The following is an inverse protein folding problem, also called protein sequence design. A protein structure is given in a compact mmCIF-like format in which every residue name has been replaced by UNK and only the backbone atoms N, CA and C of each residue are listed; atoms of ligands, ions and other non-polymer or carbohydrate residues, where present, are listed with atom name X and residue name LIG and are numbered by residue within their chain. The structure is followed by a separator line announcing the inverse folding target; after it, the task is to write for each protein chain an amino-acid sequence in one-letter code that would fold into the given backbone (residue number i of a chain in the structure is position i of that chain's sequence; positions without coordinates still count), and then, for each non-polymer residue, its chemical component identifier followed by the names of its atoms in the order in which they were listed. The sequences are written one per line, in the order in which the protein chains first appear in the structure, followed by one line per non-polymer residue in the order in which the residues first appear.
data_IF_797777289846
#
_entry.id   IF_797777289846
#
_cell.length_a   1.000
_cell.length_b   1.000
_cell.length_c   1.000
_cell.angle_alpha   90.00
_cell.angle_beta   90.00
_cell.angle_gamma   90.00
#
_symmetry.space_group_name_H-M   'P 1'
#
loop_
_entity.id
_entity.type
_entity.pdbx_description
1 polymer ?
#
# COMPACT_ATOMS: atom_id res chain seq x y z
N UNK A 1 4.65 -2.44 -16.68
CA UNK A 1 5.31 -2.18 -15.55
C UNK A 1 6.36 -2.80 -15.38
N UNK A 2 6.78 -4.26 -15.77
CA UNK A 2 7.73 -5.03 -15.37
C UNK A 2 9.19 -4.06 -16.28
N UNK A 3 9.44 -3.60 -17.48
CA UNK A 3 10.03 -2.34 -17.93
C UNK A 3 10.75 -1.32 -16.65
N UNK A 4 9.26 -0.77 -16.30
CA UNK A 4 9.13 0.73 -15.72
C UNK A 4 10.71 0.01 -14.37
N UNK A 5 9.99 -1.04 -13.37
CA UNK A 5 10.71 -2.06 -12.40
C UNK A 5 12.09 -2.17 -12.62
N UNK A 6 12.86 -2.49 -14.24
CA UNK A 6 13.49 -2.81 -14.68
C UNK A 6 14.82 -1.68 -14.66
N UNK A 7 14.50 -0.83 -15.00
CA UNK A 7 14.60 0.62 -14.86
C UNK A 7 15.35 1.33 -13.51
N UNK A 8 14.30 0.99 -12.51
CA UNK A 8 14.66 1.48 -11.42
C UNK A 8 15.48 0.75 -10.39
N UNK A 9 15.63 -0.38 -10.74
CA UNK A 9 16.38 -1.42 -9.82
C UNK A 9 17.96 -1.00 -10.02
N UNK A 10 18.46 -1.62 -8.74
CA UNK A 10 19.80 -1.16 -8.90
C UNK A 10 20.42 -2.41 -10.10
N UNK A 11 21.70 -1.77 -10.89
CA UNK A 11 21.86 -2.37 -11.94
C UNK A 11 22.58 -3.58 -11.74
N UNK A 12 22.55 -4.39 -10.25
CA UNK A 12 23.22 -5.43 -10.32
C UNK A 12 22.18 -6.37 -9.58
N UNK A 13 21.02 -6.11 -9.59
CA UNK A 13 19.68 -6.63 -9.03
C UNK A 13 18.90 -7.46 -10.55
N UNK A 14 19.31 -9.00 -9.99
CA UNK A 14 19.06 -9.93 -10.85
C UNK A 14 17.39 -9.92 -10.93
N UNK A 15 16.77 -9.74 -9.80
CA UNK A 15 15.35 -10.38 -9.80
C UNK A 15 14.54 -8.81 -8.46
N UNK A 16 13.64 -9.37 -8.55
CA UNK A 16 12.96 -8.56 -6.99
C UNK A 16 13.52 -9.53 -5.91
N UNK A 17 13.58 -9.18 -5.00
CA UNK A 17 13.60 -9.94 -3.36
C UNK A 17 12.46 -10.58 -2.71
N UNK A 18 11.72 -9.27 -3.10
CA UNK A 18 10.27 -9.29 -2.30
C UNK A 18 9.29 -8.83 -2.91
N UNK A 19 7.76 -9.24 -3.28
CA UNK A 19 6.92 -8.79 -3.65
C UNK A 19 5.99 -9.02 -2.82
N UNK A 20 5.13 -8.08 -2.74
CA UNK A 20 4.08 -8.17 -1.36
C UNK A 20 2.31 -7.73 -1.99
N UNK A 21 1.97 -8.12 -2.00
CA UNK A 21 0.27 -8.73 -2.60
C UNK A 21 -0.63 -7.81 -1.50
N UNK A 22 -1.12 -6.45 -2.00
CA UNK A 22 -1.76 -5.35 -0.64
C UNK A 22 -3.00 -6.12 -0.28
N UNK A 23 -3.65 -6.38 -1.24
CA UNK A 23 -4.91 -7.52 -0.69
C UNK A 23 -5.28 -8.17 -3.30
N UNK A 24 -6.37 -9.05 -3.20
CA UNK A 24 -6.91 -9.30 -4.21
C UNK A 24 -7.91 -8.27 -5.20
N UNK A 25 -7.65 -7.21 -5.46
CA UNK A 25 -8.31 -6.49 -6.72
C UNK A 25 -6.95 -6.55 -8.00
N UNK A 26 -7.97 -6.70 -9.18
CA UNK A 26 -6.98 -6.83 -10.16
C UNK A 26 -5.80 -5.58 -10.46
N UNK A 27 -6.57 -4.16 -9.75
CA UNK A 27 -5.14 -2.87 -9.83
C UNK A 27 -4.35 -3.07 -8.50
N UNK A 28 -4.44 -4.09 -7.55
CA UNK A 28 -3.07 -4.40 -6.69
C UNK A 28 -2.49 -5.64 -7.71
N UNK A 29 -3.22 -6.71 -8.14
CA UNK A 29 -2.62 -7.88 -8.72
C UNK A 29 -2.52 -8.30 -9.96
N UNK A 30 -3.30 -7.56 -10.87
CA UNK A 30 -3.54 -7.89 -11.97
C UNK A 30 -5.13 -8.23 -12.85
N UNK A 31 -5.63 -7.79 -14.08
CA UNK A 31 -6.97 -8.46 -14.05
C UNK A 31 -6.36 -9.72 -15.25
N UNK A 32 -6.80 -10.35 -15.15
CA UNK A 32 -6.53 -11.57 -16.75
C UNK A 32 -8.08 -11.43 -16.99
N UNK A 33 -8.09 -11.16 -18.36
CA UNK A 33 -9.23 -11.85 -19.69
C UNK A 33 -9.11 -12.58 -20.32
N UNK A 34 -10.08 -13.36 -21.21
CA UNK A 34 -9.96 -14.27 -22.07
C UNK A 34 -8.81 -14.42 -23.09
N UNK A 35 -8.69 -13.06 -23.29
CA UNK A 35 -7.56 -13.11 -24.42
C UNK A 35 -5.59 -12.86 -23.83
N UNK A 36 -6.32 -12.64 -22.60
CA UNK A 36 -4.69 -12.38 -21.70
C UNK A 36 -3.81 -13.32 -21.75
N UNK A 37 -2.44 -12.81 -22.20
CA UNK A 37 -1.20 -13.51 -22.89
C UNK A 37 -0.64 -14.80 -21.96
N UNK A 38 -0.46 -15.92 -22.59
CA UNK A 38 -0.11 -16.95 -21.58
C UNK A 38 1.48 -16.43 -21.37
N UNK A 39 1.83 -16.98 -20.14
CA UNK A 39 2.98 -17.37 -20.10
C UNK A 39 3.70 -18.49 -20.85
N UNK A 40 5.31 -17.83 -21.30
CA UNK A 40 5.94 -19.03 -21.73
C UNK A 40 6.07 -20.24 -21.41
N UNK A 41 5.96 -20.29 -20.10
CA UNK A 41 6.04 -21.62 -19.69
C UNK A 41 4.42 -22.42 -19.82
N UNK A 42 3.55 -21.33 -19.82
CA UNK A 42 2.38 -22.04 -20.22
C UNK A 42 1.75 -22.32 -18.76
N UNK A 43 0.15 -22.68 -18.53
CA UNK A 43 -0.35 -22.95 -17.00
C UNK A 43 -1.04 -21.60 -16.41
N UNK A 44 -0.81 -20.63 -16.78
CA UNK A 44 -0.87 -19.34 -16.09
C UNK A 44 -1.23 -17.86 -17.12
N UNK A 45 -2.38 -17.31 -17.42
CA UNK A 45 -2.12 -15.93 -17.91
C UNK A 45 -1.38 -14.67 -17.09
N UNK A 46 -0.50 -13.47 -17.83
CA UNK A 46 0.20 -12.65 -17.80
C UNK A 46 -0.54 -11.62 -17.39
N UNK A 47 -1.06 -11.12 -16.48
CA UNK A 47 -1.42 -9.46 -16.08
C UNK A 47 -1.08 -9.37 -14.56
N UNK A 48 -0.53 -7.76 -14.04
CA UNK A 48 0.19 -7.57 -13.32
C UNK A 48 1.88 -8.11 -12.56
N UNK A 49 0.98 -8.69 -11.52
CA UNK A 49 1.89 -9.28 -10.81
C UNK A 49 2.76 -10.97 -11.46
N UNK A 50 1.87 -11.22 -12.73
CA UNK A 50 2.08 -12.80 -13.11
C UNK A 50 2.70 -11.89 -14.17
N UNK A 51 2.54 -10.98 -15.02
CA UNK A 51 3.58 -10.16 -16.04
C UNK A 51 5.03 -9.30 -15.41
N UNK A 52 4.72 -9.37 -14.59
CA UNK A 52 6.62 -8.65 -13.72
C UNK A 52 7.09 -9.92 -13.79
N UNK A 53 6.30 -11.47 -13.06
CA UNK A 53 7.40 -12.29 -12.95
C UNK A 53 7.85 -13.31 -14.28
N UNK A 54 7.12 -12.70 -15.15
CA UNK A 54 7.50 -13.23 -16.19
C UNK A 54 8.52 -12.93 -16.96
N UNK A 55 8.96 -11.40 -17.13
CA UNK A 55 10.07 -10.82 -17.46
C UNK A 55 11.13 -10.38 -16.07
N UNK A 56 11.25 -10.07 -14.52
CA UNK A 56 11.81 -10.08 -13.68
C UNK A 56 11.53 -11.10 -13.01
N UNK A 57 12.20 -12.11 -12.64
CA UNK A 57 12.32 -13.18 -11.43
C UNK A 57 11.88 -12.79 -10.14
N UNK A 58 10.79 -13.31 -9.32
CA UNK A 58 10.65 -12.57 -8.20
C UNK A 58 11.17 -14.17 -6.70
N UNK A 59 11.96 -13.47 -5.92
CA UNK A 59 12.40 -14.67 -5.04
C UNK A 59 11.69 -15.08 -3.65
N UNK A 60 10.80 -14.17 -3.53
CA UNK A 60 9.15 -14.37 -2.37
C UNK A 60 8.02 -13.68 -2.64
N UNK A 61 7.10 -14.28 -3.17
CA UNK A 61 5.37 -13.58 -2.80
C UNK A 61 5.22 -13.60 -1.46
N UNK A 62 4.89 -12.74 -1.23
CA UNK A 62 4.03 -12.47 0.52
C UNK A 62 2.79 -11.89 0.29
N UNK A 63 1.41 -12.31 0.43
CA UNK A 63 0.34 -12.00 0.26
C UNK A 63 -0.68 -12.30 1.63
N UNK A 64 -2.09 -12.28 1.45
CA UNK A 64 -2.89 -11.97 2.90
C UNK A 64 -3.23 -13.67 3.32
N UNK A 65 -2.96 -14.24 2.40
CA UNK A 65 -3.95 -15.42 2.61
C UNK A 65 -3.18 -16.56 2.03
N UNK A 66 -2.17 -16.80 1.90
CA UNK A 66 -1.51 -18.35 1.05
C UNK A 66 -1.47 -19.31 2.62
N UNK A 67 -1.53 -20.47 2.78
CA UNK A 67 -2.10 -21.28 1.67
C UNK A 67 -3.73 -21.32 1.29
N UNK A 68 -4.31 -21.09 1.93
CA UNK A 68 -5.27 -21.70 2.30
C UNK A 68 -6.49 -21.09 1.30
N UNK A 69 -6.19 -19.67 1.10
CA UNK A 69 -6.64 -18.88 0.00
C UNK A 69 -8.66 -18.79 0.50
N UNK A 70 -8.74 -19.19 1.96
CA UNK A 70 -10.79 -19.07 2.42
C UNK A 70 -11.16 -19.00 3.17
N UNK A 71 -10.61 -17.31 3.21
CA UNK A 71 -10.71 -16.06 4.22
C UNK A 71 -10.94 -14.90 3.20
N UNK A 72 -12.01 -13.94 3.55
CA UNK A 72 -13.47 -14.28 4.33
C UNK A 72 -14.61 -15.39 4.09
N UNK A 73 -14.34 -15.72 2.41
CA UNK A 73 -15.08 -17.19 1.85
C UNK A 73 -14.09 -17.24 0.56
N UNK A 74 -13.81 -18.71 0.60
CA UNK A 74 -13.24 -19.29 -0.87
C UNK A 74 -12.73 -18.24 -1.88
N UNK A 75 -11.82 -17.93 -2.10
CA UNK A 75 -11.30 -16.95 -3.09
C UNK A 75 -10.99 -17.67 -4.47
N UNK A 76 -12.21 -17.91 -5.21
CA UNK A 76 -12.30 -18.54 -6.51
C UNK A 76 -12.51 -17.66 -7.77
N UNK A 77 -12.10 -17.08 -7.82
CA UNK A 77 -12.34 -15.44 -9.01
C UNK A 77 -11.62 -16.21 -9.95
N UNK A 78 -11.45 -15.25 -11.28
CA UNK A 78 -10.87 -15.94 -12.66
C UNK A 78 -9.36 -15.31 -12.53
N UNK A 79 -9.25 -13.96 -11.62
CA UNK A 79 -8.20 -13.66 -11.14
C UNK A 79 -7.24 -14.38 -10.25
N UNK A 80 -8.22 -14.84 -8.88
CA UNK A 80 -7.44 -15.47 -8.01
C UNK A 80 -6.85 -16.83 -8.84
N UNK A 81 -7.66 -17.74 -8.80
CA UNK A 81 -7.45 -19.32 -10.15
C UNK A 81 -6.41 -19.01 -10.68
N UNK A 82 -6.27 -17.94 -11.79
CA UNK A 82 -4.67 -17.89 -12.19
C UNK A 82 -3.78 -17.38 -11.56
N UNK A 83 -4.28 -16.36 -10.27
CA UNK A 83 -2.73 -16.32 -9.50
C UNK A 83 -1.85 -17.30 -8.59
N UNK A 84 -2.71 -18.16 -8.49
CA UNK A 84 -2.65 -19.59 -7.83
C UNK A 84 -1.97 -20.97 -8.54
N UNK A 85 -2.39 -20.80 -9.91
CA UNK A 85 -1.19 -21.70 -10.61
C UNK A 85 -0.46 -20.98 -11.25
N UNK A 86 -0.15 -19.69 -11.43
CA UNK A 86 0.98 -18.82 -11.22
C UNK A 86 1.84 -19.07 -10.01
N UNK A 87 1.69 -18.94 -9.03
CA UNK A 87 2.23 -19.32 -7.43
C UNK A 87 2.97 -20.43 -7.74
N UNK A 88 1.84 -21.92 -7.99
CA UNK A 88 2.28 -23.41 -8.06
C UNK A 88 3.62 -23.32 -9.19
N UNK A 89 3.33 -22.88 -10.13
CA UNK A 89 3.91 -22.86 -11.41
C UNK A 89 5.35 -22.67 -10.77
N UNK A 90 5.48 -21.27 -10.06
CA UNK A 90 6.94 -20.68 -9.85
C UNK A 90 7.73 -21.47 -8.63
N UNK A 91 6.92 -21.86 -8.01
CA UNK A 91 7.47 -22.62 -6.32
C UNK A 91 8.30 -24.03 -7.11
N UNK A 92 7.51 -24.34 -7.82
CA UNK A 92 7.80 -25.87 -8.57
C UNK A 92 8.95 -25.76 -9.87
N UNK A 93 9.46 -24.38 -10.54
CA UNK A 93 9.62 -24.22 -11.37
C UNK A 93 10.85 -23.54 -11.26
N UNK A 94 11.13 -22.60 -10.52
CA UNK A 94 11.83 -21.20 -10.38
C UNK A 94 12.04 -21.17 -8.75
N UNK A 95 12.13 -21.72 -7.82
CA UNK A 95 12.31 -21.58 -6.64
C UNK A 95 11.61 -20.84 -5.98
N UNK A 96 10.74 -19.83 -6.43
CA UNK A 96 9.95 -19.00 -5.58
C UNK A 96 9.49 -19.38 -4.12
N UNK A 97 9.76 -18.62 -3.26
CA UNK A 97 8.92 -18.79 -2.25
C UNK A 97 7.47 -18.17 -1.61
N UNK A 98 6.67 -18.09 -1.19
CA UNK A 98 5.66 -17.96 -0.79
C UNK A 98 5.14 -17.42 0.74
N UNK A 99 4.64 -16.91 1.11
CA UNK A 99 4.36 -16.82 2.64
C UNK A 99 3.43 -16.00 3.20
N UNK A 100 2.34 -15.73 4.04
CA UNK A 100 1.54 -15.63 4.46
C UNK A 100 1.88 -14.03 5.33
N UNK A 101 1.25 -12.97 4.97
CA UNK A 101 1.73 -11.93 5.94
C UNK A 101 1.03 -11.77 7.29
N UNK A 102 1.91 -11.94 8.26
CA UNK A 102 1.52 -12.04 9.94
C UNK A 102 1.57 -10.73 10.16
N UNK A 103 0.37 -10.08 10.80
CA UNK A 103 0.65 -8.84 11.95
C UNK A 103 1.60 -9.26 12.98
N UNK A 104 2.56 -8.52 13.46
CA UNK A 104 3.22 -8.20 14.43
C UNK A 104 4.64 -8.63 14.22
N UNK A 105 4.34 -9.48 13.24
CA UNK A 105 5.85 -9.56 13.02
C UNK A 105 6.81 -8.67 12.01
N UNK A 106 8.22 -8.65 12.39
CA UNK A 106 8.97 -7.37 11.72
C UNK A 106 10.42 -8.42 10.53
N UNK A 107 10.13 -9.42 10.83
CA UNK A 107 11.38 -10.40 9.83
C UNK A 107 11.28 -11.16 8.87
N UNK A 108 9.41 -10.75 8.72
CA UNK A 108 9.47 -11.51 7.12
C UNK A 108 9.73 -10.47 5.60
N UNK A 109 9.74 -9.27 5.77
CA UNK A 109 10.58 -8.43 5.10
C UNK A 109 11.60 -7.63 5.68
N UNK A 110 12.87 -7.86 5.64
CA UNK A 110 13.96 -7.36 6.10
C UNK A 110 14.93 -6.75 4.89
N UNK A 111 16.12 -6.06 5.12
CA UNK A 111 16.99 -5.84 4.30
C UNK A 111 18.17 -6.72 3.58
N UNK A 112 18.20 -7.07 2.74
CA UNK A 112 18.68 -8.47 2.35
C UNK A 112 20.13 -8.12 2.04
N UNK A 113 20.57 -6.74 1.96
CA UNK A 113 22.38 -6.02 1.23
C UNK A 113 22.26 -5.09 2.10
N UNK A 114 23.41 -5.28 2.69
CA UNK A 114 24.23 -4.45 3.66
C UNK A 114 23.28 -4.26 4.77
N UNK A 115 22.45 -5.05 5.67
CA UNK A 115 21.55 -4.47 6.56
C UNK A 115 22.58 -4.08 8.00
N UNK A 116 23.94 -4.35 8.10
CA UNK A 116 24.61 -3.95 8.78
C UNK A 116 24.77 -2.40 8.90
N UNK A 117 24.53 -2.02 8.24
CA UNK A 117 25.14 -0.27 7.45
C UNK A 117 23.73 0.23 7.40
N UNK A 118 22.54 -0.44 7.84
CA UNK A 118 21.05 0.00 8.77
C UNK A 118 20.34 -0.35 9.78
N UNK A 119 21.31 -0.74 10.98
CA UNK A 119 20.77 -1.18 11.82
C UNK A 119 19.72 -0.86 12.37
N UNK A 120 18.97 0.46 11.95
CA UNK A 120 17.60 1.09 12.46
C UNK A 120 16.74 1.01 11.30
N UNK A 121 17.08 -0.06 10.25
CA UNK A 121 15.30 -0.15 9.60
C UNK A 121 14.66 -1.35 9.66
N UNK A 122 13.72 -0.99 9.78
CA UNK A 122 12.38 -1.76 10.20
C UNK A 122 11.08 -1.79 9.24
N UNK A 123 10.87 -3.45 9.05
CA UNK A 123 9.46 -3.25 8.49
C UNK A 123 8.66 -3.79 9.49
N UNK A 124 7.58 -3.07 10.30
CA UNK A 124 6.81 -3.34 11.30
C UNK A 124 4.94 -4.19 10.04
N UNK A 125 5.01 -5.16 10.29
CA UNK A 125 3.48 -5.52 9.94
C UNK A 125 2.67 -5.41 11.03
N UNK A 126 1.45 -4.39 10.68
CA UNK A 126 0.62 -3.80 11.06
C UNK A 126 -0.59 -4.52 11.11
N UNK A 127 -0.72 -4.80 10.20
CA UNK A 127 -2.16 -5.85 9.92
C UNK A 127 -2.43 -6.52 8.59
N UNK A 128 -3.45 -7.58 8.65
CA UNK A 128 -4.00 -8.64 7.22
C UNK A 128 -5.19 -9.13 7.48
N UNK A 129 -6.30 -9.33 7.06
CA UNK A 129 -7.28 -9.79 7.24
C UNK A 129 -7.89 -9.18 8.24
N UNK A 130 -8.31 -7.97 8.59
CA UNK A 130 -8.80 -7.51 10.07
C UNK A 130 -7.58 -8.10 11.08
N UNK A 131 -7.11 -8.57 11.29
CA UNK A 131 -5.96 -8.69 12.43
C UNK A 131 -5.17 -7.49 12.46
N UNK A 132 -5.00 -7.41 13.82
CA UNK A 132 -4.01 -5.79 13.72
C UNK A 132 -3.00 -5.89 14.73
N UNK A 133 -1.91 -5.63 14.80
CA UNK A 133 -1.13 -5.62 15.68
C UNK A 133 -1.05 -4.95 16.87
N UNK A 134 -0.86 -5.48 18.08
CA UNK A 134 -1.23 -4.91 19.56
C UNK A 134 -0.37 -3.73 19.90
N UNK A 135 0.79 -3.48 19.53
CA UNK A 135 2.16 -2.55 19.80
C UNK A 135 2.93 -3.50 21.00
N UNK A 136 2.47 -4.57 20.98
CA UNK A 136 3.48 -5.93 22.01
C UNK A 136 4.13 -6.70 21.33
N UNK A 137 5.54 -7.20 21.30
CA UNK A 137 5.95 -8.67 20.81
C UNK A 137 5.37 -8.54 19.22
N UNK A 138 5.04 -9.50 19.01
CA UNK A 138 4.76 -9.87 17.75
C UNK A 138 2.47 -10.19 17.92
N UNK A 139 2.17 -10.07 18.80
CA UNK A 139 0.69 -10.09 19.27
C UNK A 139 -0.18 -9.53 18.64
N UNK A 140 -1.07 -10.01 17.91
CA UNK A 140 -1.98 -10.01 17.07
C UNK A 140 -3.50 -10.24 16.86
N UNK A 141 -4.83 -9.42 17.08
CA UNK A 141 -6.04 -9.49 17.02
C UNK A 141 -6.19 -9.05 16.42
N UNK A 142 -7.76 -10.19 16.08
CA UNK A 142 -9.03 -9.52 15.54
C UNK A 142 -9.74 -8.17 15.57
N UNK A 143 -10.18 -7.42 14.62
CA UNK A 143 -10.75 -5.65 15.34
C UNK A 143 -11.85 -5.92 14.53
N UNK A 144 -12.45 -6.98 13.95
CA UNK A 144 -13.78 -7.34 13.28
C UNK A 144 -14.96 -7.89 14.71
N UNK A 145 -16.19 -7.85 15.25
CA UNK A 145 -16.86 -8.46 16.14
C UNK A 145 -16.92 -9.49 15.58
N UNK A 146 -17.07 -10.90 16.78
CA UNK A 146 -17.41 -12.16 15.85
C UNK A 146 -18.99 -12.34 16.47
N UNK A 147 -19.29 -13.77 15.78
CA UNK A 147 -19.19 -13.60 13.78
C UNK A 147 -19.49 -12.48 12.95
N UNK A 148 -18.79 -11.83 12.66
CA UNK A 148 -19.09 -11.25 11.92
C UNK A 148 -19.85 -11.96 10.58
N UNK A 149 -21.50 -11.98 10.34
CA UNK A 149 -21.79 -12.68 9.67
C UNK A 149 -21.93 -12.08 8.17
N UNK A 150 -21.52 -11.22 8.06
CA UNK A 150 -21.39 -9.98 6.96
C UNK A 150 -19.78 -9.99 6.67
N UNK A 151 -19.54 -10.55 5.38
CA UNK A 151 -18.30 -9.88 4.76
C UNK A 151 -17.72 -8.98 4.57
N UNK A 152 -16.28 -8.35 5.23
CA UNK A 152 -15.96 -7.36 5.37
C UNK A 152 -15.64 -6.68 4.14
N UNK A 153 -15.78 -7.17 3.00
CA UNK A 153 -15.46 -6.78 1.68
C UNK A 153 -13.48 -6.78 1.34
N UNK A 154 -13.59 -7.05 0.46
CA UNK A 154 -11.61 -7.19 0.34
C UNK A 154 -10.84 -6.11 0.63
N UNK A 155 -11.33 -5.13 0.26
CA UNK A 155 -10.49 -3.46 0.69
C UNK A 155 -10.43 -3.78 2.05
N UNK A 156 -11.05 -4.16 3.28
CA UNK A 156 -10.51 -4.14 4.82
C UNK A 156 -9.68 -5.49 4.73
N UNK A 157 -9.56 -6.22 3.60
CA UNK A 157 -8.52 -7.32 4.85
C UNK A 157 -7.13 -6.96 4.12
N UNK A 158 -7.07 -5.70 3.55
CA UNK A 158 -5.76 -5.26 2.96
C UNK A 158 -4.73 -5.53 4.05
N UNK A 159 -3.21 -6.29 3.54
CA UNK A 159 -2.04 -5.68 4.73
C UNK A 159 -1.72 -4.26 4.62
N UNK A 160 -1.37 -4.00 5.86
CA UNK A 160 -1.15 -2.53 5.88
C UNK A 160 0.41 -3.07 6.46
N UNK A 161 1.86 -2.27 6.88
CA UNK A 161 2.75 -1.92 6.93
C UNK A 161 3.46 -0.59 7.61
N UNK A 162 4.14 -0.24 8.49
CA UNK A 162 4.97 0.75 8.69
C UNK A 162 6.59 0.00 8.02
N UNK A 163 6.89 1.22 7.85
CA UNK A 163 9.00 1.21 7.38
C UNK A 163 9.41 2.21 8.49
N UNK A 164 10.27 1.74 9.05
CA UNK A 164 11.05 2.93 10.39
C UNK A 164 12.37 2.66 9.53
N UNK A 165 13.03 4.26 9.49
CA UNK A 165 14.54 3.53 9.11
C UNK A 165 15.23 4.93 10.15
N UNK A 166 15.43 5.11 10.98
CA UNK A 166 16.30 6.31 12.08
C UNK A 166 14.77 7.02 12.84
N UNK A 167 14.90 8.29 12.31
CA UNK A 167 13.50 8.63 13.09
C UNK A 167 12.37 8.63 11.97
N UNK A 168 12.61 8.21 10.47
CA UNK A 168 12.01 8.55 9.70
C UNK A 168 11.01 7.56 9.49
N UNK A 169 9.55 7.59 9.79
CA UNK A 169 7.87 6.36 9.44
C UNK A 169 7.34 6.23 8.33
N UNK A 170 7.31 5.75 7.76
CA UNK A 170 6.46 5.56 6.65
C UNK A 170 5.31 4.52 6.61
N UNK A 171 3.79 4.56 6.47
CA UNK A 171 2.58 4.18 6.33
C UNK A 171 1.92 3.48 5.00
N UNK A 172 1.79 2.57 4.66
CA UNK A 172 1.08 2.06 3.41
C UNK A 172 -0.01 1.03 4.32
N UNK A 173 -1.31 1.14 4.07
CA UNK A 173 -2.18 0.16 4.30
C UNK A 173 -2.90 -0.24 2.92
N UNK A 174 -2.66 0.17 1.17
CA UNK A 174 -3.42 -1.24 -0.07
C UNK A 174 -4.37 0.35 0.35
N UNK A 175 -5.68 -0.86 0.07
CA UNK A 175 -6.48 -0.37 -0.03
C UNK A 175 -8.10 -0.45 1.46
N UNK A 176 -7.47 0.06 2.52
CA UNK A 176 -8.04 0.12 3.56
C UNK A 176 -9.52 0.85 3.56
N UNK A 177 -10.29 0.67 4.28
CA UNK A 177 -11.81 1.46 3.88
C UNK A 177 -12.61 1.51 5.10
N UNK A 178 -13.52 2.29 4.93
CA UNK A 178 -14.03 2.76 6.24
C UNK A 178 -15.33 3.14 5.75
N UNK A 179 -16.28 2.38 5.58
CA UNK A 179 -17.35 3.07 4.62
C UNK A 179 -18.39 3.59 5.74
N UNK A 180 -18.85 3.10 6.75
CA UNK A 180 -19.28 3.45 8.12
C UNK A 180 -18.94 4.23 8.40
N UNK A 181 -17.89 5.07 8.67
CA UNK A 181 -17.56 6.17 9.23
C UNK A 181 -18.52 7.60 9.37
N UNK A 182 -19.15 8.07 8.62
CA UNK A 182 -19.87 8.99 8.26
C UNK A 182 -21.42 8.45 8.22
N UNK A 183 -21.77 7.60 8.47
CA UNK A 183 -22.93 6.85 8.27
C UNK A 183 -23.35 5.79 9.66
N UNK A 184 -22.13 5.83 10.57
CA UNK A 184 -22.96 4.89 11.89
C UNK A 184 -22.19 5.74 13.01
N UNK A 185 -23.14 5.79 14.05
CA UNK A 185 -22.59 6.38 15.01
C UNK A 185 -20.40 6.54 15.74
N UNK A 186 -20.05 7.29 15.80
CA UNK A 186 -18.70 7.40 16.81
C UNK A 186 -18.15 5.97 17.40
N UNK A 187 -17.65 4.71 16.97
CA UNK A 187 -17.15 3.87 17.76
C UNK A 187 -17.96 2.76 17.59
N UNK A 188 -19.40 2.64 16.66
CA UNK A 188 -20.30 1.80 16.77
C UNK A 188 -19.74 1.11 15.34
N UNK A 189 -19.09 1.86 14.51
CA UNK A 189 -18.82 0.85 13.11
C UNK A 189 -18.25 -0.39 13.44
N UNK A 190 -18.38 -1.86 13.60
CA UNK A 190 -18.10 -2.76 13.60
C UNK A 190 -17.57 -3.31 12.65
N UNK A 191 -16.92 -2.67 11.64
CA UNK A 191 -16.42 -2.71 9.96
C UNK A 191 -15.14 -2.18 10.05
N UNK A 192 -15.40 -1.14 10.93
CA UNK A 192 -14.05 -0.07 11.34
C UNK A 192 -12.73 -0.38 11.68
N UNK A 193 -12.28 -1.04 10.06
CA UNK A 193 -10.41 -1.31 9.87
C UNK A 193 -9.36 -0.48 10.25
N UNK A 194 -9.64 0.66 9.70
CA UNK A 194 -8.83 1.64 10.00
C UNK A 194 -8.77 2.27 11.29
N UNK A 195 -9.35 3.12 12.27
CA UNK A 195 -9.31 3.34 13.31
C UNK A 195 -8.24 2.61 14.16
N UNK A 196 -8.47 1.85 14.39
CA UNK A 196 -7.57 0.27 15.36
C UNK A 196 -6.16 -0.01 14.52
N UNK A 197 -6.49 0.19 13.46
CA UNK A 197 -4.63 0.36 12.56
C UNK A 197 -4.20 1.37 12.58
N UNK A 198 -4.66 2.53 12.77
CA UNK A 198 -4.20 4.01 12.87
C UNK A 198 -3.52 4.02 14.48
N UNK A 199 -4.68 3.37 15.31
CA UNK A 199 -4.17 3.58 16.56
C UNK A 199 -2.54 2.50 17.25
N UNK A 200 -2.62 1.47 16.14
CA UNK A 200 -1.69 0.47 15.96
C UNK A 200 -0.42 1.25 15.62
N UNK A 201 -0.40 1.76 14.61
CA UNK A 201 0.64 2.25 13.84
C UNK A 201 1.09 3.83 14.44
N UNK A 202 0.49 4.16 15.44
CA UNK A 202 0.85 5.55 15.71
C UNK A 202 1.22 6.61 14.75
N UNK A 203 2.36 7.75 15.01
CA UNK A 203 2.47 9.13 13.96
C UNK A 203 3.45 8.57 13.27
N UNK A 204 3.37 8.76 11.89
CA UNK A 204 4.21 8.73 10.90
C UNK A 204 4.61 9.74 9.95
N UNK A 205 5.57 9.86 9.46
CA UNK A 205 6.18 11.06 8.47
C UNK A 205 5.39 11.31 7.64
N UNK A 206 5.22 9.97 6.53
CA UNK A 206 4.42 9.94 5.32
C UNK A 206 3.69 9.04 4.98
N UNK A 207 3.04 8.84 4.49
CA UNK A 207 1.61 7.83 3.83
C UNK A 207 1.22 7.85 2.79
N UNK A 208 1.20 6.94 2.26
CA UNK A 208 0.70 6.57 1.19
C UNK A 208 -1.35 6.60 1.65
N UNK A 209 -1.72 7.25 1.12
CA UNK A 209 -3.59 7.24 1.34
C UNK A 209 -4.08 6.10 0.81
N UNK A 210 -4.70 5.92 1.87
CA UNK A 210 -5.89 4.52 1.51
C UNK A 210 -6.64 4.67 0.78
N UNK A 211 -7.05 3.21 -0.05
CA UNK A 211 -7.56 3.04 -0.96
C UNK A 211 -7.82 4.55 -2.31
N UNK A 212 -6.57 4.89 -3.05
CA UNK A 212 -6.49 5.95 -3.84
C UNK A 212 -6.62 6.88 -3.18
N UNK A 213 -7.32 7.41 -2.08
CA UNK A 213 -8.04 8.41 -1.70
C UNK A 213 -9.44 8.61 -1.76
N UNK A 214 -10.46 7.42 -1.97
CA UNK A 214 -11.56 6.95 -2.28
C UNK A 214 -12.19 7.67 -1.35
N UNK A 215 -13.94 8.06 -1.43
CA UNK A 215 -14.58 8.41 -0.41
C UNK A 215 -14.56 7.59 0.98
N UNK A 216 -14.76 6.29 0.75
CA UNK A 216 -14.61 4.86 2.24
C UNK A 216 -13.64 5.25 2.90
N UNK A 217 -12.64 6.03 2.57
CA UNK A 217 -11.20 5.50 3.48
C UNK A 217 -10.44 7.02 3.82
N UNK A 218 -9.55 7.11 4.73
CA UNK A 218 -8.49 7.89 5.46
C UNK A 218 -9.28 8.53 6.22
N UNK A 219 -10.11 7.76 7.49
CA UNK A 219 -10.89 8.43 8.68
C UNK A 219 -10.29 9.07 9.13
N UNK A 220 -11.31 10.71 9.95
CA UNK A 220 -10.40 11.16 10.59
C UNK A 220 -9.96 10.56 11.85
N UNK A 221 -10.64 9.45 12.78
CA UNK A 221 -9.46 9.12 14.08
C UNK A 221 -8.74 8.22 12.97
N UNK A 222 -8.65 8.13 12.07
CA UNK A 222 -6.92 7.40 11.36
C UNK A 222 -5.94 8.17 11.36
N UNK A 223 -6.49 9.36 10.24
CA UNK A 223 -5.44 10.54 10.29
C UNK A 223 -4.62 11.25 11.87
N UNK A 224 -6.18 11.39 12.58
CA UNK A 224 -5.08 12.18 14.14
C UNK A 224 -4.59 10.83 14.28
N UNK A 225 -4.54 9.82 14.34
CA UNK A 225 -3.58 8.51 15.05
C UNK A 225 -2.38 8.83 14.73
N UNK A 226 -2.42 8.92 13.04
CA UNK A 226 -0.93 9.10 11.98
C UNK A 226 -0.96 10.29 11.88
N UNK A 227 -1.13 11.34 11.31
CA UNK A 227 -0.31 13.04 11.87
C UNK A 227 0.59 12.97 10.67
N UNK A 228 0.53 12.51 9.70
CA UNK A 228 1.42 12.53 8.81
C UNK A 228 2.23 14.34 8.01
N UNK A 229 3.48 14.81 7.60
CA UNK A 229 3.58 15.76 7.15
C UNK A 229 3.65 15.64 5.67
N UNK A 230 3.08 14.60 5.00
CA UNK A 230 3.51 14.09 3.46
C UNK A 230 2.29 13.02 3.86
N UNK A 231 1.50 13.33 2.33
CA UNK A 231 0.27 12.40 1.84
C UNK A 231 0.61 11.81 0.62
N UNK A 232 0.98 10.51 0.02
CA UNK A 232 0.79 10.23 -1.20
C UNK A 232 -0.50 9.79 -1.63
N UNK A 233 -0.99 10.24 -2.85
CA UNK A 233 -2.48 9.80 -3.48
C UNK A 233 -1.75 9.01 -4.63
N UNK A 234 -1.98 7.85 -4.68
CA UNK A 234 -1.81 7.24 -5.67
C UNK A 234 -3.27 6.72 -6.25
N UNK A 235 -3.57 7.71 -7.39
CA UNK A 235 -4.94 7.65 -8.23
C UNK A 235 -4.74 6.84 -9.24
N UNK A 236 -6.39 6.13 -9.33
CA UNK A 236 -6.59 4.95 -10.54
C UNK A 236 -7.87 5.77 -11.36
N UNK A 237 -8.53 6.42 -10.62
CA UNK A 237 -10.08 6.60 -11.46
C UNK A 237 -10.44 7.96 -11.14
N UNK A 238 -11.22 8.79 -12.04
CA UNK A 238 -12.22 10.08 -11.31
C UNK A 238 -12.61 9.58 -10.30
N UNK A 239 -12.49 10.75 -9.63
CA UNK A 239 -13.25 11.08 -8.26
C UNK A 239 -11.85 10.45 -6.89
N UNK A 240 -10.89 10.38 -7.25
CA UNK A 240 -9.68 9.88 -6.69
C UNK A 240 -9.01 11.11 -6.68
N UNK A 241 -8.17 12.16 -5.55
CA UNK A 241 -8.85 11.59 -4.39
C UNK A 241 -10.62 11.88 -4.24
N UNK A 242 -11.42 11.66 -3.47
CA UNK A 242 -12.51 12.05 -2.93
C UNK A 242 -13.22 12.98 -2.79
N UNK A 243 -13.76 14.55 -2.64
CA UNK A 243 -13.94 15.18 -2.21
C UNK A 243 -14.04 15.30 -0.24
N UNK A 244 -14.91 14.11 -0.17
CA UNK A 244 -14.49 14.33 1.78
C UNK A 244 -13.38 13.49 1.75
N UNK A 245 -12.57 12.61 1.26
CA UNK A 245 -11.45 12.45 2.02
C UNK A 245 -10.25 13.31 1.68
N UNK A 246 -10.50 14.14 0.37
CA UNK A 246 -9.35 15.28 0.53
C UNK A 246 -9.99 16.29 1.93
N UNK A 247 -11.00 17.13 2.05
CA UNK A 247 -11.31 17.77 3.03
C UNK A 247 -11.21 17.12 4.64
N UNK A 248 -10.83 15.60 4.67
CA UNK A 248 -10.29 14.98 5.60
C UNK A 248 -9.04 15.14 5.76
N UNK A 249 -8.20 15.51 4.92
CA UNK A 249 -6.23 15.12 4.79
C UNK A 249 -6.50 16.68 5.15
N UNK A 250 -6.59 17.23 4.57
CA UNK A 250 -6.38 18.97 4.69
C UNK A 250 -6.95 19.97 6.15
N UNK A 251 -7.90 19.23 6.79
CA UNK A 251 -8.28 19.25 8.07
C UNK A 251 -7.38 19.51 9.01
N UNK A 252 -6.96 21.11 9.52
CA UNK A 252 -6.41 21.54 10.57
C UNK A 252 -7.10 20.68 11.93
N UNK A 253 -8.65 20.48 12.23
CA UNK A 253 -9.24 20.02 13.02
C UNK A 253 -9.24 18.21 13.26
N UNK A 254 -8.44 17.34 12.19
CA UNK A 254 -7.76 16.31 12.21
C UNK A 254 -6.37 16.58 12.97
N UNK A 255 -5.81 17.49 12.51
CA UNK A 255 -4.44 17.35 13.08
C UNK A 255 -3.91 18.92 12.60
N UNK A 256 -3.14 19.53 13.86
CA UNK A 256 -2.82 20.84 13.47
C UNK A 256 -1.85 21.05 13.39
N UNK A 257 -0.67 19.73 12.37
CA UNK A 257 0.41 20.40 11.99
C UNK A 257 0.63 20.46 10.77
N UNK A 258 1.37 20.55 9.82
CA UNK A 258 1.60 20.62 8.17
C UNK A 258 1.66 19.62 7.75
N UNK A 259 1.20 19.49 6.52
CA UNK A 259 0.60 18.33 5.62
C UNK A 259 0.55 19.40 3.95
N UNK A 260 1.56 18.35 3.49
CA UNK A 260 1.54 18.25 1.85
C UNK A 260 1.40 16.97 1.53
N UNK A 261 -0.02 17.23 0.50
CA UNK A 261 -0.75 16.56 -0.90
C UNK A 261 0.14 16.04 -1.94
N UNK A 262 0.73 15.08 -2.41
CA UNK A 262 0.95 14.78 -3.70
C UNK A 262 -0.10 13.84 -4.45
N UNK A 263 -0.90 14.03 -5.19
CA UNK A 263 -1.67 13.15 -5.96
C UNK A 263 -0.33 12.58 -7.53
N UNK A 264 -1.03 11.66 -7.88
CA UNK A 264 -0.45 11.26 -8.34
C UNK A 264 -0.64 11.62 -10.14
N UNK A 265 -1.82 11.68 -10.51
CA UNK A 265 -2.70 12.66 -11.56
C UNK A 265 -3.89 12.77 -10.99
N UNK A 266 -4.39 14.28 -10.89
CA UNK A 266 -5.00 14.81 -10.99
C UNK A 266 -6.27 14.97 -12.22
N UNK A 267 -7.11 14.13 -12.29
CA UNK A 267 -8.39 13.93 -13.75
C UNK A 267 -9.31 15.12 -13.68
N UNK A 268 -9.61 15.75 -14.89
CA UNK A 268 -10.08 17.07 -14.92
C UNK A 268 -11.39 17.39 -14.80
N UNK A 269 -12.32 15.89 -14.63
CA UNK A 269 -13.25 15.95 -13.49
C UNK A 269 -13.64 15.84 -12.17
N UNK A 270 -12.25 15.58 -11.33
CA UNK A 270 -11.87 15.70 -10.21
C UNK A 270 -11.15 16.65 -9.94
N UNK A 271 -10.49 17.48 -10.74
CA UNK A 271 -10.62 18.69 -10.28
C UNK A 271 -11.52 19.67 -10.24
N UNK A 272 -12.67 19.97 -11.06
CA UNK A 272 -14.02 20.24 -10.78
C UNK A 272 -14.58 19.64 -9.42
N UNK A 273 -14.52 18.66 -9.10
CA UNK A 273 -15.54 18.57 -7.87
C UNK A 273 -14.62 18.02 -6.44
N UNK A 274 -13.41 17.89 -6.57
CA UNK A 274 -12.35 17.91 -5.33
C UNK A 274 -12.00 19.06 -5.10
N UNK A 275 -12.91 20.21 -4.16
CA UNK A 275 -12.61 21.47 -3.74
C UNK A 275 -11.08 21.73 -3.08
N UNK A 276 -10.09 22.52 -3.04
CA UNK A 276 -8.98 22.88 -2.83
C UNK A 276 -7.93 21.96 -3.51
N UNK A 277 -8.05 21.05 -4.26
CA UNK A 277 -7.28 19.99 -5.01
C UNK A 277 -6.50 21.28 -5.26
N UNK A 278 -6.57 22.19 -5.97
CA UNK A 278 -5.43 22.86 -6.57
C UNK A 278 -4.14 23.55 -5.77
N UNK A 279 -4.47 23.51 -4.28
CA UNK A 279 -3.62 23.69 -3.33
C UNK A 279 -2.76 22.36 -2.83
N UNK A 280 -2.96 21.43 -3.53
CA UNK A 280 -2.13 20.11 -3.57
C UNK A 280 -0.53 20.38 -3.90
N UNK A 281 0.31 19.95 -3.16
CA UNK A 281 1.68 19.99 -3.50
C UNK A 281 2.32 19.58 -4.46
N UNK A 282 1.59 18.28 -5.31
CA UNK A 282 1.68 18.40 -6.60
C UNK A 282 0.02 17.25 -7.23
N UNK A 283 -0.09 17.69 -8.25
CA UNK A 283 -0.98 17.06 -8.74
C UNK A 283 -1.15 16.11 -10.32
N UNK A 284 -0.26 15.31 -10.72
CA UNK A 284 0.66 15.12 -11.73
C UNK A 284 2.46 14.93 -11.59
N UNK A 285 2.78 13.69 -11.25
CA UNK A 285 4.11 12.83 -11.27
C UNK A 285 4.11 11.65 -10.99
N UNK A 286 5.44 10.85 -10.21
CA UNK A 286 5.75 9.94 -9.97
C UNK A 286 6.23 10.67 -8.80
N UNK A 287 5.73 10.27 -7.85
CA UNK A 287 6.29 10.28 -6.03
C UNK A 287 7.47 9.74 -5.27
N UNK A 288 8.36 10.37 -5.52
CA UNK A 288 9.89 9.64 -5.01
C UNK A 288 9.96 10.06 -3.61
N UNK A 289 9.87 9.30 -2.10
CA UNK A 289 10.29 9.97 -1.24
C UNK A 289 11.51 9.41 -0.85
N UNK A 290 12.35 10.56 -0.72
CA UNK A 290 14.16 9.96 -0.31
C UNK A 290 14.39 10.36 1.03
N UNK A 291 15.00 9.53 1.98
CA UNK A 291 15.22 9.64 3.21
C UNK A 291 16.87 9.75 3.23
N UNK A 292 17.17 10.67 3.95
CA UNK A 292 18.76 10.90 4.26
C UNK A 292 19.25 10.10 5.12
N UNK A 293 20.57 9.50 4.81
CA UNK A 293 21.26 8.81 5.83
C UNK A 293 20.98 8.90 7.46
N UNK A 294 20.81 7.95 8.07
CA UNK A 294 20.26 7.79 9.69
C UNK A 294 18.91 8.56 9.92
N UNK A 295 18.22 8.73 8.82
CA UNK A 295 16.35 8.98 8.92
C UNK A 295 15.92 10.47 9.26
N UNK A 296 17.07 11.54 9.77
CA UNK A 296 16.39 12.72 10.34
C UNK A 296 15.74 13.49 9.71
N UNK A 297 15.91 13.41 8.07
CA UNK A 297 15.32 14.29 7.22
C UNK A 297 14.85 13.45 5.75
N UNK A 298 13.88 13.49 5.04
CA UNK A 298 13.43 13.52 3.86
C UNK A 298 13.72 14.68 3.15
N UNK A 299 13.44 14.16 1.72
CA UNK A 299 12.79 15.11 0.67
C UNK A 299 11.80 14.21 -0.06
N UNK A 300 10.63 14.89 -0.89
CA UNK A 300 9.57 14.70 -1.87
C UNK A 300 10.58 15.04 -3.05
N UNK A 301 10.24 14.16 -3.63
CA UNK A 301 11.16 14.17 -5.57
C UNK A 301 9.79 14.02 -6.54
N UNK A 302 9.54 14.95 -7.25
CA UNK A 302 8.26 14.84 -8.53
C UNK A 302 8.74 14.44 -9.64
N UNK A 303 8.52 13.33 -10.39
CA UNK A 303 8.96 12.82 -11.76
C UNK A 303 8.03 13.28 -12.58
N UNK A 304 8.41 13.53 -13.68
CA UNK A 304 7.64 13.39 -15.21
C UNK A 304 7.44 11.58 -15.05
N UNK A 305 5.88 11.64 -15.47
CA UNK A 305 5.34 10.57 -15.87
C UNK A 305 4.98 10.63 -17.19
N UNK A 306 5.02 11.34 -17.57
CA UNK A 306 4.90 11.11 -19.38
C UNK A 306 5.91 10.11 -20.47
N UNK A 307 6.72 9.98 -19.65
CA UNK A 307 7.87 8.84 -20.16
C UNK A 307 8.33 8.01 -19.04
N UNK A 308 9.34 7.52 -19.63
CA UNK A 308 10.60 6.51 -18.46
C UNK A 308 11.80 7.54 -18.41
N UNK A 309 11.94 8.75 -18.51
CA UNK A 309 13.36 9.31 -18.59
C UNK A 309 14.16 9.47 -16.98
N UNK A 310 13.01 9.58 -16.38
CA UNK A 310 12.87 9.69 -14.90
C UNK A 310 13.58 11.42 -14.31
N UNK A 311 12.49 12.38 -15.21
CA UNK A 311 13.21 13.90 -15.40
C UNK A 311 12.82 14.09 -13.79
N UNK A 312 13.38 15.21 -13.02
CA UNK A 312 12.62 15.80 -12.23
C UNK A 312 11.88 16.74 -12.40
N UNK A 313 11.01 17.37 -12.25
CA UNK A 313 9.89 18.10 -12.18
C UNK A 313 9.80 19.36 -10.97
N UNK A 314 10.05 18.56 -9.33
CA UNK A 314 10.31 19.39 -8.58
C UNK A 314 10.52 18.51 -7.58
N UNK A 315 11.53 18.88 -6.20
CA UNK A 315 11.92 18.71 -5.35
C UNK A 315 11.56 19.60 -3.92
N UNK A 316 10.84 19.30 -3.14
CA UNK A 316 10.12 19.43 -1.87
C UNK A 316 11.34 18.70 -0.62
N UNK A 317 10.55 20.21 0.46
CA UNK A 317 11.80 19.77 1.90
C UNK A 317 13.23 20.56 2.00
N UNK A 318 13.88 20.09 2.78
CA UNK A 318 14.07 18.55 3.34
C UNK A 318 13.07 19.15 4.67
N UNK A 319 12.08 17.85 4.26
CA UNK A 319 11.15 17.56 5.71
C UNK A 319 12.26 16.93 6.91
N UNK A 320 11.92 17.58 8.20
CA UNK A 320 12.62 16.75 9.60
C UNK A 320 11.76 15.80 9.54
N UNK A 321 11.90 14.70 10.19
CA UNK A 321 11.69 13.46 10.58
C UNK A 321 11.45 13.64 12.37
N UNK A 322 10.02 13.28 12.64
CA UNK A 322 9.90 13.37 14.11
C UNK A 322 10.66 12.37 14.81
#
# INVERSE_FOLDING_TARGET
MARYIARILPAEARRIDYALLSHFHGDHMGTVVKDSPVSRAGGYQLSGITEIAEHLPIGRVIDRAWPDYAWPEPLASRNMLNYRRFLEWQVANRGMKVERFEPGRNDQLRLLRTPDAYPQFEIRNIAANASVWTGKGTAARSVLASPATTNPGENKLSIAFRVSYGKFDYFTGGDLSVIGEDTTPPGEDLMNVEGPIGRATGPVDAMKANHHGSWDANSGPFLRALQPRVIVVGTRAEGHPAVNTHKRMTSKAAWPGPRDIFVTNVSPATFKTTYGIEEAAGTQGHVVIRVAPGGASYRVVVLDDSNESMRVKAVFGPYQSR
#
